data_IF_714719193007
#
_entry.id   IF_714719193007
#
_cell.length_a   1.000
_cell.length_b   1.000
_cell.length_c   1.000
_cell.angle_alpha   90.00
_cell.angle_beta   90.00
_cell.angle_gamma   90.00
#
_symmetry.space_group_name_H-M   'P 1'
#
loop_
_entity.id
_entity.type
_entity.pdbx_description
1 polymer ?
#
# COMPACT_ATOMS: atom_id res chain seq x y z
N UNK A 1 -2.18 13.47 2.28
CA UNK A 1 -3.00 12.76 1.20
C UNK A 1 -3.41 12.64 0.21
N UNK A 2 -2.11 13.59 -0.60
CA UNK A 2 -1.61 13.67 -2.26
C UNK A 2 -0.81 11.98 -2.26
N UNK A 3 0.23 11.55 -1.62
CA UNK A 3 0.66 10.52 -0.73
C UNK A 3 -0.11 8.99 -0.91
N UNK A 4 -1.01 9.29 -0.50
CA UNK A 4 -1.85 7.86 -0.01
C UNK A 4 -2.73 7.85 -1.30
N UNK A 5 -3.19 8.92 -2.53
CA UNK A 5 -3.82 8.64 -4.13
C UNK A 5 -2.68 7.88 -4.59
N UNK A 6 -1.61 8.15 -4.78
CA UNK A 6 -0.59 7.86 -5.59
C UNK A 6 -0.59 6.10 -5.19
N UNK A 7 -0.49 5.98 -3.60
CA UNK A 7 0.07 4.22 -3.50
C UNK A 7 -1.02 3.87 -3.98
N UNK A 8 -2.64 3.89 -3.73
CA UNK A 8 -3.84 3.29 -4.11
C UNK A 8 -3.98 3.17 -5.62
N UNK A 9 -3.80 4.10 -6.63
CA UNK A 9 -3.64 4.29 -8.11
C UNK A 9 -1.93 3.18 -8.02
N UNK A 10 -1.13 3.63 -7.74
CA UNK A 10 0.05 2.65 -7.86
C UNK A 10 -0.41 0.81 -7.45
N UNK A 11 -1.60 0.29 -6.68
CA UNK A 11 -1.88 -0.52 -6.87
C UNK A 11 -2.73 -0.73 -7.79
N UNK A 12 -3.90 0.00 -8.05
CA UNK A 12 -4.76 -0.38 -9.46
C UNK A 12 -4.23 -0.75 -10.89
N UNK A 13 -3.05 0.33 -10.96
CA UNK A 13 -2.00 0.06 -12.28
C UNK A 13 -1.34 -1.60 -12.24
N UNK A 14 -1.32 -1.72 -11.14
CA UNK A 14 -0.37 -2.89 -10.59
C UNK A 14 -1.22 -3.98 -9.84
N UNK A 15 -1.78 -4.45 -10.61
CA UNK A 15 -2.84 -5.54 -9.90
C UNK A 15 -2.08 -6.88 -9.21
N UNK A 16 -0.94 -7.18 -10.03
CA UNK A 16 0.08 -8.33 -10.12
C UNK A 16 1.45 -8.01 -9.01
N UNK A 17 1.51 -7.25 -7.94
CA UNK A 17 2.54 -6.42 -7.67
C UNK A 17 3.06 -8.10 -6.67
N UNK A 18 4.25 -8.08 -6.62
CA UNK A 18 5.12 -9.31 -5.53
C UNK A 18 4.89 -9.02 -4.20
N UNK A 19 5.48 -7.09 -4.14
CA UNK A 19 6.04 -6.91 -2.59
C UNK A 19 5.71 -5.28 -2.93
N UNK A 20 6.00 -4.30 -1.82
CA UNK A 20 5.84 -3.20 -1.37
C UNK A 20 7.00 -3.03 -0.99
N UNK A 21 8.48 -2.37 -0.91
CA UNK A 21 9.79 -2.07 -0.18
C UNK A 21 9.98 -1.10 -0.54
N UNK A 22 11.53 -0.87 -0.01
CA UNK A 22 12.16 -0.19 -0.22
C UNK A 22 12.42 0.46 -1.84
N UNK A 23 12.60 -0.45 -2.65
CA UNK A 23 12.59 0.09 -4.05
C UNK A 23 11.81 0.40 -4.78
N UNK A 24 10.09 0.10 -4.58
CA UNK A 24 8.89 0.38 -4.70
C UNK A 24 8.82 1.98 -5.26
N UNK A 25 8.10 1.65 -6.33
CA UNK A 25 8.11 3.35 -6.43
C UNK A 25 6.63 4.67 -5.69
N UNK A 26 6.77 3.55 -4.59
CA UNK A 26 5.90 4.31 -3.46
C UNK A 26 6.36 4.22 -2.08
N UNK A 27 6.25 4.96 -1.25
CA UNK A 27 6.62 4.99 -0.09
C UNK A 27 5.62 4.14 0.85
N UNK A 28 6.75 2.50 1.04
CA UNK A 28 6.06 2.25 2.00
C UNK A 28 5.48 2.15 3.75
N UNK A 29 5.84 3.34 4.02
CA UNK A 29 5.32 4.07 5.33
C UNK A 29 4.31 4.56 5.05
N UNK A 30 4.17 4.87 3.84
CA UNK A 30 2.53 5.35 3.14
C UNK A 30 1.43 4.30 3.21
N UNK A 31 2.14 3.47 2.71
CA UNK A 31 1.30 2.17 2.61
C UNK A 31 0.84 1.30 3.65
N UNK A 32 1.47 1.19 4.75
CA UNK A 32 1.64 0.76 6.17
C UNK A 32 0.31 1.43 6.46
N UNK A 33 0.02 2.82 6.62
CA UNK A 33 -0.56 3.78 7.22
C UNK A 33 -1.89 3.32 6.83
N UNK A 34 -2.02 3.16 4.91
CA UNK A 34 -3.35 2.69 4.67
C UNK A 34 -3.20 1.47 4.75
N UNK A 35 -2.71 0.24 5.32
CA UNK A 35 -3.11 -0.90 6.06
C UNK A 35 -3.59 -0.80 6.96
N UNK A 36 -3.09 0.05 8.23
CA UNK A 36 -3.78 0.06 9.40
C UNK A 36 -5.09 0.99 9.36
N UNK A 37 -5.59 1.59 7.96
CA UNK A 37 -6.80 2.01 8.16
C UNK A 37 -7.66 1.29 7.36
N UNK A 38 -7.14 -0.07 6.40
CA UNK A 38 -7.85 -1.19 6.03
C UNK A 38 -8.15 -0.81 4.86
N UNK A 39 -7.44 0.40 4.07
CA UNK A 39 -7.45 0.80 2.75
C UNK A 39 -6.64 -0.03 1.72
N UNK A 40 -5.80 -0.46 2.31
CA UNK A 40 -4.82 -1.39 0.94
C UNK A 40 -4.72 -2.93 2.23
N UNK A 41 -4.63 -4.26 1.45
CA UNK A 41 -4.31 -5.36 2.12
C UNK A 41 -2.53 -5.72 2.00
N UNK A 42 -2.13 -6.82 2.54
CA UNK A 42 -0.99 -6.93 2.11
C UNK A 42 -0.36 -7.96 3.61
N UNK A 43 0.48 -8.87 3.08
CA UNK A 43 1.11 -9.59 4.19
C UNK A 43 2.10 -8.61 4.69
N UNK A 44 1.89 -8.17 6.10
CA UNK A 44 3.50 -7.46 6.94
C UNK A 44 4.60 -8.77 6.90
N UNK A 45 5.70 -8.67 6.36
CA UNK A 45 6.65 -9.30 6.33
C UNK A 45 7.90 -8.54 6.90
N UNK A 46 7.91 -7.60 7.71
CA UNK A 46 8.70 -6.69 8.54
C UNK A 46 8.67 -7.54 9.80
N UNK A 47 9.81 -7.92 9.45
CA UNK A 47 10.35 -8.83 10.61
C UNK A 47 10.36 -8.16 12.21
N UNK A 48 10.95 -8.86 13.12
CA UNK A 48 10.85 -7.69 14.50
C UNK A 48 12.04 -6.52 14.21
N UNK A 49 12.76 -6.41 13.74
CA UNK A 49 13.79 -4.99 13.43
C UNK A 49 12.80 -4.39 12.16
N UNK A 50 12.48 -2.68 13.06
CA UNK A 50 12.20 -1.64 12.74
C UNK A 50 13.05 -1.33 11.64
N UNK A 51 13.74 -1.88 10.77
CA UNK A 51 14.31 -1.59 9.47
C UNK A 51 13.95 -2.14 8.08
N UNK A 52 13.47 -3.13 7.97
CA UNK A 52 13.06 -3.25 7.03
C UNK A 52 11.41 -3.60 6.64
N UNK A 53 10.63 -2.45 6.07
CA UNK A 53 9.36 -2.28 5.87
C UNK A 53 9.13 -3.22 4.69
N UNK A 54 8.10 -4.14 5.06
CA UNK A 54 8.06 -4.68 3.34
C UNK A 54 6.33 -5.88 3.76
N UNK A 55 6.12 -5.51 2.44
CA UNK A 55 4.39 -6.23 2.68
C UNK A 55 4.33 -6.96 0.82
N UNK A 56 4.02 -8.36 1.03
CA UNK A 56 4.00 -8.82 0.49
C UNK A 56 2.57 -9.14 0.12
N UNK A 57 2.23 -9.74 -1.57
CA UNK A 57 0.87 -9.22 -2.27
C UNK A 57 0.10 -8.20 -1.61
N UNK A 58 0.85 -7.22 -2.02
CA UNK A 58 -0.04 -5.96 -1.61
C UNK A 58 -0.98 -5.98 -2.76
N UNK A 59 -2.56 -5.26 -2.33
CA UNK A 59 -3.40 -5.06 -3.05
C UNK A 59 -4.42 -3.75 -2.37
N UNK A 60 -5.15 -3.01 -3.15
CA UNK A 60 -5.79 -2.13 -2.97
C UNK A 60 -7.67 -3.12 -2.16
N UNK A 61 -7.95 -2.26 -1.36
CA UNK A 61 -8.86 -3.39 -0.71
C UNK A 61 -10.85 -2.30 -1.41
N UNK A 62 -11.46 -3.05 -0.94
CA UNK A 62 -12.70 -2.22 -1.68
C UNK A 62 -13.05 -0.89 -0.78
N UNK A 63 -12.59 -0.96 0.42
CA UNK A 63 -12.49 0.31 0.80
C UNK A 63 -11.69 1.51 0.27
N UNK A 64 -10.37 0.96 -0.37
CA UNK A 64 -9.47 1.68 -0.99
C UNK A 64 -10.11 2.25 -2.20
N UNK A 65 -10.47 1.59 -3.04
CA UNK A 65 -10.88 1.88 -3.88
C UNK A 65 -12.11 3.49 -4.44
N UNK A 66 -13.34 2.76 -2.95
CA UNK A 66 -13.94 3.74 -2.63
C UNK A 66 -13.64 5.17 -1.98
N UNK A 67 -12.63 5.10 -1.59
CA UNK A 67 -11.53 6.35 -1.07
C UNK A 67 -11.27 7.22 -2.02
N UNK A 68 -10.22 6.28 -2.83
CA UNK A 68 -9.91 6.85 -4.06
C UNK A 68 -10.86 7.51 -5.24
N UNK A 69 -11.49 6.71 -5.27
CA UNK A 69 -13.01 7.35 -6.22
C UNK A 69 -13.54 8.85 -5.83
N UNK A 70 -13.38 8.97 -4.13
CA UNK A 70 -14.03 9.89 -3.47
C UNK A 70 -13.13 11.47 -3.48
N UNK A 71 -11.84 11.27 -4.09
CA UNK A 71 -11.00 11.84 -3.65
C UNK A 71 -9.82 12.20 -4.97
N UNK A 72 -10.59 11.63 -6.23
CA UNK A 72 -9.74 11.69 -7.47
C UNK A 72 -10.75 12.88 -8.05
#
# INVERSE_FOLDING_TARGET
MESYLKVLQFLIDNPSLDAIDHTSKVCVKTFKELHDQGLVEGIDASGDTSLSFEFLEPRISLTGRRFLAENV
#
